data_IF_429789464399
#
_entry.id   IF_429789464399
#
_cell.length_a   1.000
_cell.length_b   1.000
_cell.length_c   1.000
_cell.angle_alpha   90.00
_cell.angle_beta   90.00
_cell.angle_gamma   90.00
#
_symmetry.space_group_name_H-M   'P 1'
#
loop_
_entity.id
_entity.type
_entity.pdbx_description
1 polymer ?
#
# COMPACT_ATOMS: atom_id res chain seq x y z
N UNK A 1 17.13 9.37 -9.19
CA UNK A 1 15.71 8.94 -9.01
C UNK A 1 15.65 7.58 -9.69
N UNK A 2 15.74 6.60 -8.70
CA UNK A 2 15.65 4.97 -9.01
C UNK A 2 14.23 5.38 -10.04
N UNK A 3 13.85 5.07 -11.80
CA UNK A 3 12.39 4.48 -11.59
C UNK A 3 12.24 3.34 -11.60
N UNK A 4 11.88 2.62 -10.77
CA UNK A 4 11.27 1.64 -10.69
C UNK A 4 10.26 1.50 -11.24
N UNK A 5 10.28 1.06 -12.94
CA UNK A 5 8.90 0.41 -13.35
C UNK A 5 7.53 -0.57 -12.61
N UNK A 6 6.80 0.73 -11.62
CA UNK A 6 6.08 -0.14 -10.99
C UNK A 6 4.76 -0.44 -11.87
N UNK A 7 4.09 -1.92 -12.35
CA UNK A 7 2.94 -2.20 -13.26
C UNK A 7 2.04 -1.21 -12.58
N UNK A 8 1.21 -0.60 -13.84
CA UNK A 8 0.14 -0.24 -13.96
C UNK A 8 -0.83 -0.50 -12.68
N UNK A 9 -1.44 0.39 -12.01
CA UNK A 9 -2.70 -0.46 -11.44
C UNK A 9 -3.80 -0.90 -12.10
N UNK A 10 -4.66 -1.87 -11.96
CA UNK A 10 -5.97 -2.00 -12.40
C UNK A 10 -6.72 -0.57 -12.05
N UNK A 11 -8.22 -0.58 -12.59
CA UNK A 11 -9.23 0.28 -12.27
C UNK A 11 -9.83 -0.02 -10.94
N UNK A 12 -10.08 -1.17 -10.27
CA UNK A 12 -10.65 -1.27 -9.51
C UNK A 12 -9.64 -1.05 -8.10
N UNK A 13 -8.07 -1.42 -8.15
CA UNK A 13 -7.12 -1.12 -7.59
C UNK A 13 -6.49 0.71 -7.05
N UNK A 14 -6.85 1.01 -8.58
CA UNK A 14 -6.58 2.29 -8.44
C UNK A 14 -7.94 3.33 -7.51
N UNK A 15 -8.90 3.12 -7.79
CA UNK A 15 -10.33 3.22 -6.76
C UNK A 15 -9.79 3.00 -5.67
N UNK A 16 -9.37 1.79 -5.15
CA UNK A 16 -8.74 1.43 -3.71
C UNK A 16 -8.14 2.69 -2.61
N UNK A 17 -6.69 2.55 -4.25
CA UNK A 17 -5.96 3.15 -3.50
C UNK A 17 -6.50 4.62 -3.48
N UNK A 18 -7.19 5.19 -4.21
CA UNK A 18 -7.61 6.51 -4.19
C UNK A 18 -8.74 6.48 -3.21
N UNK A 19 -9.47 5.59 -2.10
CA UNK A 19 -10.30 5.86 -1.46
C UNK A 19 -10.35 7.01 -0.03
N UNK A 20 -11.09 7.71 0.15
CA UNK A 20 -10.80 8.62 0.33
C UNK A 20 -11.18 9.23 2.05
N UNK A 21 -12.54 8.62 2.23
CA UNK A 21 -12.69 8.76 3.83
C UNK A 21 -14.02 7.56 4.35
N UNK A 22 -14.10 7.34 5.00
CA UNK A 22 -14.71 6.13 6.08
C UNK A 22 -14.19 4.68 5.71
N UNK A 23 -14.71 3.72 6.70
CA UNK A 23 -13.81 2.37 6.09
C UNK A 23 -14.47 1.40 4.71
N UNK A 24 -13.39 1.17 4.51
CA UNK A 24 -13.29 0.30 3.09
C UNK A 24 -12.96 -1.38 3.36
N UNK A 25 -13.64 -2.05 2.59
CA UNK A 25 -13.29 -3.69 2.85
C UNK A 25 -13.31 -4.04 1.36
N UNK A 26 -11.94 -4.53 1.31
CA UNK A 26 -11.73 -5.09 0.03
C UNK A 26 -12.02 -6.36 -0.09
N UNK A 27 -12.35 -7.34 -0.93
CA UNK A 27 -12.79 -8.81 -1.32
C UNK A 27 -11.82 -8.85 -2.29
N UNK A 28 -10.90 -9.92 -2.73
CA UNK A 28 -10.08 -10.29 -3.71
C UNK A 28 -9.57 -11.39 -3.81
N UNK A 29 -9.06 -12.14 -4.84
CA UNK A 29 -8.93 -13.52 -5.14
C UNK A 29 -7.41 -13.84 -4.80
N UNK A 30 -7.05 -14.76 -4.91
CA UNK A 30 -5.14 -15.43 -5.19
C UNK A 30 -4.77 -14.77 -6.01
N UNK A 31 -3.69 -14.24 -5.78
CA UNK A 31 -2.45 -13.86 -7.18
C UNK A 31 -3.14 -12.25 -8.08
N UNK A 32 -4.05 -12.03 -7.20
CA UNK A 32 -4.42 -10.53 -7.77
C UNK A 32 -4.08 -9.02 -6.89
N UNK A 33 -2.59 -9.59 -6.70
CA UNK A 33 -1.94 -8.34 -6.25
C UNK A 33 -2.54 -7.82 -4.77
N UNK A 34 -2.83 -8.07 -3.95
CA UNK A 34 -3.61 -7.56 -2.53
C UNK A 34 -2.57 -6.87 -2.06
N UNK A 35 -1.63 -7.47 -1.62
CA UNK A 35 -0.38 -6.94 -0.73
C UNK A 35 0.35 -5.29 -1.86
N UNK A 36 0.33 -5.28 -3.33
CA UNK A 36 0.59 -4.71 -4.31
C UNK A 36 -0.29 -3.16 -3.95
N UNK A 37 -1.38 -3.76 -3.74
CA UNK A 37 -2.86 -2.53 -4.06
C UNK A 37 -2.52 -1.87 -2.41
N UNK A 38 -2.51 -2.39 -1.19
CA UNK A 38 -1.89 -1.97 0.21
C UNK A 38 -0.92 -1.20 0.26
N UNK A 39 0.58 -1.56 0.08
CA UNK A 39 1.50 -0.51 -0.43
C UNK A 39 1.15 0.38 -1.46
N UNK A 40 0.48 0.87 -2.41
CA UNK A 40 0.23 1.93 -2.86
C UNK A 40 -0.80 2.86 -2.74
N UNK A 41 -1.65 1.91 -1.31
CA UNK A 41 -2.21 2.77 -0.47
C UNK A 41 -1.54 3.95 0.61
N UNK A 42 -0.58 3.19 1.13
CA UNK A 42 0.27 3.23 1.74
C UNK A 42 0.65 4.39 1.44
N UNK A 43 1.49 4.30 0.20
CA UNK A 43 2.09 5.33 -0.25
C UNK A 43 1.36 6.59 -0.85
N UNK A 44 0.33 6.86 -1.39
CA UNK A 44 -0.59 7.31 -1.73
C UNK A 44 -0.98 8.50 -0.41
N UNK A 45 -1.60 7.89 0.87
CA UNK A 45 -1.91 8.25 2.27
C UNK A 45 -0.26 9.32 2.66
N UNK A 46 0.93 9.13 2.29
CA UNK A 46 2.25 9.69 2.74
C UNK A 46 2.31 10.82 2.00
N UNK A 47 1.84 10.37 0.29
CA UNK A 47 1.97 11.70 -0.60
C UNK A 47 0.80 12.63 0.01
N UNK A 48 -0.22 12.44 0.67
CA UNK A 48 -1.27 13.39 0.99
C UNK A 48 -1.27 13.66 2.16
N UNK A 49 0.10 13.71 2.91
CA UNK A 49 0.78 14.24 3.95
C UNK A 49 0.44 13.80 5.30
N UNK A 50 0.18 12.56 5.15
CA UNK A 50 -0.23 11.86 6.68
C UNK A 50 1.27 11.34 7.06
N UNK A 51 0.90 11.77 8.18
CA UNK A 51 2.46 10.95 9.21
C UNK A 51 2.69 9.11 9.04
N UNK A 52 3.59 9.17 8.92
CA UNK A 52 4.20 7.37 8.91
C UNK A 52 3.76 7.05 9.88
N UNK A 53 3.57 7.16 11.43
CA UNK A 53 3.56 6.86 12.92
C UNK A 53 1.97 7.10 12.59
N UNK A 54 0.73 7.71 12.22
CA UNK A 54 -0.21 7.56 11.90
C UNK A 54 -1.17 6.72 11.12
N UNK A 55 -0.52 6.03 10.80
CA UNK A 55 -1.00 4.82 9.54
C UNK A 55 -0.37 3.26 10.38
N UNK A 56 -0.99 2.76 10.73
CA UNK A 56 -0.85 1.14 11.15
C UNK A 56 -0.97 0.37 10.11
N UNK A 57 -0.18 -0.48 10.09
CA UNK A 57 -0.33 -1.66 9.29
C UNK A 57 -0.37 -3.48 9.95
N UNK A 58 -1.46 -4.30 9.80
CA UNK A 58 -1.42 -5.37 10.51
C UNK A 58 -1.25 -6.31 9.82
N UNK A 59 -0.55 -7.31 9.82
CA UNK A 59 -0.16 -9.08 9.15
C UNK A 59 -0.11 -10.23 9.33
N UNK A 60 -0.90 -11.07 9.24
CA UNK A 60 -0.65 -12.12 9.88
C UNK A 60 0.73 -12.37 9.78
N UNK A 61 1.42 -12.49 9.18
CA UNK A 61 2.67 -13.65 8.65
C UNK A 61 3.84 -12.49 8.67
N UNK A 62 5.01 -13.02 9.34
CA UNK A 62 6.72 -11.56 9.21
C UNK A 62 6.85 -11.62 7.92
N UNK A 63 6.83 -12.68 6.85
CA UNK A 63 7.54 -12.44 5.38
C UNK A 63 6.49 -11.34 4.64
N UNK A 64 4.60 -11.51 5.00
CA UNK A 64 4.36 -10.77 4.50
C UNK A 64 4.35 -9.03 5.06
N UNK A 65 4.91 -8.69 6.46
CA UNK A 65 5.41 -7.26 6.90
C UNK A 65 6.76 -7.11 6.35
N UNK A 66 7.45 -8.01 6.58
CA UNK A 66 8.91 -7.49 5.84
C UNK A 66 8.74 -7.76 4.23
N UNK A 67 7.81 -7.79 3.16
CA UNK A 67 7.53 -7.84 1.76
C UNK A 67 6.82 -6.06 2.01
N UNK A 68 5.84 -5.39 2.58
CA UNK A 68 4.90 -4.47 2.75
C UNK A 68 6.14 -3.36 3.13
N UNK A 69 7.23 -3.49 3.88
CA UNK A 69 8.32 -2.56 4.64
C UNK A 69 9.85 -2.13 3.33
N UNK A 70 9.59 -3.36 2.91
CA UNK A 70 10.26 -3.17 1.77
C UNK A 70 10.19 -2.27 0.27
N UNK A 71 8.97 -2.28 0.24
CA UNK A 71 8.42 -1.35 -1.06
C UNK A 71 8.12 -0.17 -0.37
N UNK A 72 8.11 0.07 1.13
CA UNK A 72 7.76 1.50 1.39
C UNK A 72 9.63 2.28 1.63
N UNK A 73 9.72 3.50 1.37
CA UNK A 73 10.90 4.03 2.08
C UNK A 73 11.09 3.80 3.44
N UNK A 74 12.71 3.68 3.64
CA UNK A 74 13.14 3.71 5.09
C UNK A 74 12.39 4.56 5.43
N UNK A 75 11.97 4.99 6.52
CA UNK A 75 11.64 6.23 7.64
C UNK A 75 13.28 6.85 7.96
N UNK A 76 13.84 7.17 7.40
CA UNK A 76 15.32 7.75 7.29
C UNK A 76 15.68 8.51 8.84
N UNK A 77 15.02 8.00 9.90
CA UNK A 77 15.45 8.65 11.23
C UNK A 77 16.74 7.90 11.81
#
# INVERSE_FOLDING_TARGET
MKIINETPLTEEQFNIVNHQRGIAIVTAGPGTRKTHTLVFRIKKLIDQGYRPESIQVLTFTTKADNHIKSKLPNDSR
#
